data_IF_179382517317
#
_entry.id   IF_179382517317
#
_cell.length_a   1.000
_cell.length_b   1.000
_cell.length_c   1.000
_cell.angle_alpha   90.00
_cell.angle_beta   90.00
_cell.angle_gamma   90.00
#
_symmetry.space_group_name_H-M   'P 1'
#
loop_
_entity.id
_entity.type
_entity.pdbx_description
1 polymer ?
#
# COMPACT_ATOMS: atom_id res chain seq x y z
N UNK A 1 2.43 1.15 -0.50
CA UNK A 1 1.11 1.10 -1.66
C UNK A 1 0.57 -0.29 -2.30
N UNK A 2 -0.03 -0.48 -2.81
CA UNK A 2 -0.38 -2.09 -2.82
C UNK A 2 0.78 -2.63 -4.27
N UNK A 3 1.69 -1.62 -4.82
CA UNK A 3 2.93 -2.40 -5.74
C UNK A 3 3.75 -3.11 -4.37
N UNK A 4 4.26 -2.30 -3.26
CA UNK A 4 4.96 -2.68 -2.06
C UNK A 4 4.09 -4.53 -1.58
N UNK A 5 2.78 -4.03 -1.38
CA UNK A 5 2.04 -5.39 -0.97
C UNK A 5 2.48 -7.01 -1.84
N UNK A 6 2.28 -6.57 -3.35
CA UNK A 6 2.11 -7.40 -4.30
C UNK A 6 3.90 -7.74 -4.43
N UNK A 7 5.25 -6.95 -3.78
CA UNK A 7 6.14 -7.23 -3.83
C UNK A 7 6.41 -8.60 -3.07
N UNK A 8 5.82 -7.92 -1.45
CA UNK A 8 5.91 -9.10 -0.51
C UNK A 8 5.38 -10.51 -0.40
N UNK A 9 4.00 -9.97 -1.28
CA UNK A 9 3.77 -11.23 -2.11
C UNK A 9 4.06 -12.63 -2.86
N UNK A 10 4.87 -11.68 -3.58
CA UNK A 10 5.29 -12.57 -4.72
C UNK A 10 6.79 -12.96 -4.13
N UNK A 11 7.45 -12.22 -3.27
CA UNK A 11 8.54 -13.80 -2.62
C UNK A 11 8.21 -14.22 -1.46
N UNK A 12 7.21 -13.74 -0.82
CA UNK A 12 6.67 -15.16 -0.02
C UNK A 12 6.34 -16.25 -0.81
N UNK A 13 5.76 -16.43 -1.88
CA UNK A 13 5.46 -17.36 -2.55
C UNK A 13 6.10 -18.05 -3.11
N UNK A 14 7.39 -17.49 -3.59
CA UNK A 14 8.79 -17.80 -4.20
C UNK A 14 9.61 -18.31 -3.30
N UNK A 15 10.23 -17.80 -2.04
CA UNK A 15 10.67 -18.41 -0.74
C UNK A 15 9.77 -19.90 -0.61
N UNK A 16 8.82 -20.12 -0.81
CA UNK A 16 7.63 -21.28 -0.42
C UNK A 16 7.84 -22.40 -1.85
N UNK A 17 8.43 -21.48 -3.12
CA UNK A 17 8.59 -22.49 -3.69
C UNK A 17 7.63 -22.71 -4.99
N UNK A 18 6.56 -21.75 -4.78
CA UNK A 18 5.48 -21.88 -5.59
C UNK A 18 5.62 -20.42 -6.94
N UNK A 19 6.50 -20.47 -7.39
CA UNK A 19 7.06 -19.72 -8.98
C UNK A 19 5.49 -19.45 -9.97
N UNK A 20 4.81 -20.42 -9.95
CA UNK A 20 3.50 -19.96 -10.64
C UNK A 20 2.82 -18.64 -10.07
N UNK A 21 2.68 -19.04 -8.53
CA UNK A 21 1.98 -17.70 -7.89
C UNK A 21 2.95 -16.85 -7.85
N UNK A 22 4.23 -16.65 -7.46
CA UNK A 22 5.35 -15.52 -7.65
C UNK A 22 4.98 -14.97 -9.13
N UNK A 23 5.23 -15.57 -10.24
CA UNK A 23 4.68 -14.89 -11.32
C UNK A 23 3.67 -13.95 -11.82
N UNK A 24 2.38 -14.91 -11.24
CA UNK A 24 1.03 -14.24 -11.20
C UNK A 24 1.31 -12.94 -10.54
N UNK A 25 1.97 -12.78 -9.29
CA UNK A 25 2.17 -10.91 -8.73
C UNK A 25 3.07 -10.52 -9.12
N UNK A 26 4.09 -10.74 -10.04
CA UNK A 26 4.92 -9.87 -10.60
C UNK A 26 4.42 -9.23 -11.42
N UNK A 27 3.22 -10.26 -12.26
CA UNK A 27 2.85 -9.66 -13.69
C UNK A 27 1.41 -8.42 -13.29
N UNK A 28 1.06 -8.79 -11.97
CA UNK A 28 -0.30 -7.45 -11.11
C UNK A 28 0.66 -6.55 -11.07
N UNK A 29 2.04 -6.19 -10.30
CA UNK A 29 2.92 -5.65 -9.99
C UNK A 29 3.12 -4.79 -11.08
N UNK A 30 3.28 -5.15 -12.51
CA UNK A 30 3.39 -4.59 -13.29
C UNK A 30 2.50 -3.47 -13.92
N UNK A 31 1.26 -4.14 -13.80
CA UNK A 31 -0.11 -3.25 -14.19
C UNK A 31 0.09 -2.01 -13.21
N UNK A 32 0.10 -2.71 -12.08
CA UNK A 32 -0.42 -1.81 -10.91
C UNK A 32 0.55 -0.67 -10.64
N UNK A 33 2.10 -0.69 -11.26
CA UNK A 33 3.19 0.37 -11.54
C UNK A 33 2.82 1.01 -12.72
N UNK A 34 1.93 0.75 -13.50
CA UNK A 34 1.30 1.85 -14.78
C UNK A 34 0.34 2.68 -13.90
N UNK A 35 -0.51 1.73 -13.54
CA UNK A 35 -1.85 2.96 -12.80
C UNK A 35 -1.33 3.85 -11.61
N UNK A 36 -0.37 3.80 -10.90
CA UNK A 36 0.30 4.38 -9.70
C UNK A 36 0.92 5.43 -10.85
N UNK A 37 1.34 5.77 -11.68
CA UNK A 37 2.42 6.33 -12.35
C UNK A 37 1.22 7.39 -13.01
N UNK A 38 0.32 6.45 -13.90
CA UNK A 38 -0.85 7.18 -14.41
C UNK A 38 -0.93 8.12 -13.31
N UNK A 39 -1.92 7.65 -12.24
CA UNK A 39 -2.47 8.21 -11.09
C UNK A 39 -1.45 9.39 -10.64
N UNK A 40 -0.37 9.34 -9.98
CA UNK A 40 0.51 10.31 -10.02
C UNK A 40 0.43 11.77 -11.14
N UNK A 41 0.80 11.13 -12.48
CA UNK A 41 0.40 12.39 -13.31
C UNK A 41 -0.61 12.54 -13.45
N UNK A 42 -2.17 12.06 -13.22
CA UNK A 42 -3.19 12.73 -12.71
C UNK A 42 -3.07 13.84 -11.85
N UNK A 43 -2.61 13.53 -10.25
CA UNK A 43 -2.42 14.15 -9.36
C UNK A 43 -1.45 15.31 -9.56
N UNK A 44 -0.42 15.45 -10.00
CA UNK A 44 0.86 16.50 -10.48
C UNK A 44 -0.20 17.36 -11.66
N UNK A 45 -0.52 17.27 -12.72
CA UNK A 45 -0.84 17.99 -12.88
C UNK A 45 -2.14 18.67 -12.88
N UNK A 46 -2.96 18.15 -11.85
CA UNK A 46 -4.42 18.58 -11.32
C UNK A 46 -4.03 19.79 -10.63
N UNK A 47 -3.13 19.45 -9.45
CA UNK A 47 -2.61 20.36 -8.28
C UNK A 47 -1.52 21.57 -9.22
N UNK A 48 -1.00 21.10 -10.36
CA UNK A 48 -0.44 22.51 -11.00
C UNK A 48 -0.91 23.27 -11.21
N UNK A 49 -2.29 23.01 -12.25
CA UNK A 49 -3.31 23.71 -13.08
C UNK A 49 -4.02 24.36 -12.03
N UNK A 50 -4.58 23.95 -10.91
CA UNK A 50 -5.66 24.51 -9.74
C UNK A 50 -5.24 23.72 -8.43
N UNK A 51 -4.17 24.74 -7.49
CA UNK A 51 -3.62 24.32 -6.37
C UNK A 51 -4.71 24.17 -5.30
N UNK A 52 -6.06 24.84 -5.45
CA UNK A 52 -7.14 24.66 -4.57
C UNK A 52 -8.01 23.39 -4.53
N UNK A 53 -7.92 22.28 -5.63
CA UNK A 53 -7.91 20.80 -5.60
C UNK A 53 -7.63 19.89 -4.79
N UNK A 54 -6.40 20.50 -4.28
CA UNK A 54 -5.81 19.95 -2.82
C UNK A 54 -6.78 19.59 -1.61
N UNK A 55 -7.92 20.40 -1.51
CA UNK A 55 -9.11 20.51 -0.92
C UNK A 55 -9.83 19.16 -0.60
N UNK A 56 -10.72 18.86 -2.01
CA UNK A 56 -11.09 17.98 -2.65
C UNK A 56 -10.10 16.61 -2.72
N UNK A 57 -9.23 16.38 -2.33
CA UNK A 57 -7.90 15.28 -2.56
C UNK A 57 -8.42 14.89 -1.01
N UNK A 58 -8.25 15.35 0.18
CA UNK A 58 -8.35 15.37 1.58
C UNK A 58 -9.80 14.73 1.76
N UNK A 59 -10.66 15.69 1.05
CA UNK A 59 -11.84 15.22 1.18
C UNK A 59 -11.89 13.51 1.11
N UNK A 60 -11.81 13.05 -0.15
CA UNK A 60 -11.66 12.10 -0.77
C UNK A 60 -10.82 10.86 -0.20
N UNK A 61 -9.70 11.12 0.30
CA UNK A 61 -8.35 10.56 0.75
C UNK A 61 -9.31 9.57 2.72
N UNK A 62 -9.98 11.01 2.93
CA UNK A 62 -10.35 10.58 4.38
C UNK A 62 -11.99 9.96 4.42
N UNK A 63 -12.59 10.14 3.10
CA UNK A 63 -13.82 9.27 2.86
C UNK A 63 -13.42 7.84 2.58
N UNK A 64 -12.62 7.59 1.92
CA UNK A 64 -12.00 6.47 1.64
C UNK A 64 -11.67 5.64 3.14
N UNK A 65 -10.49 6.44 3.87
CA UNK A 65 -10.41 5.92 5.03
C UNK A 65 -11.63 5.19 5.53
N UNK A 66 -12.74 6.18 5.95
CA UNK A 66 -13.89 6.00 7.10
C UNK A 66 -14.56 4.78 6.38
N UNK A 67 -14.83 4.55 5.15
CA UNK A 67 -15.09 3.36 4.50
C UNK A 67 -14.17 2.17 4.95
N UNK A 68 -12.64 2.09 4.55
CA UNK A 68 -11.98 1.10 5.00
C UNK A 68 -11.92 0.76 6.39
N UNK A 69 -12.26 1.42 7.17
CA UNK A 69 -12.61 1.60 8.72
C UNK A 69 -13.28 0.34 9.08
N UNK A 70 -14.73 0.69 7.83
CA UNK A 70 -15.73 0.06 8.22
C UNK A 70 -15.77 -1.33 8.22
N UNK A 71 -14.23 -1.92 7.75
CA UNK A 71 -14.27 -3.54 7.16
C UNK A 71 -12.99 -3.69 7.72
N UNK A 72 -12.81 -3.55 8.90
CA UNK A 72 -12.03 -3.77 9.85
C UNK A 72 -11.50 -5.34 9.94
N UNK A 73 -12.43 -6.21 10.20
CA UNK A 73 -12.32 -7.28 10.05
C UNK A 73 -11.83 -8.18 9.28
N UNK A 74 -12.10 -7.69 7.75
CA UNK A 74 -11.43 -8.52 6.53
C UNK A 74 -9.86 -8.43 6.88
N UNK A 75 -9.38 -6.82 7.40
CA UNK A 75 -7.69 -6.73 7.10
C UNK A 75 -7.53 -7.59 8.57
N UNK A 76 -7.62 -8.24 9.44
CA UNK A 76 -7.28 -9.05 10.12
C UNK A 76 -6.74 -10.15 9.94
N UNK A 77 -7.80 -10.97 9.46
CA UNK A 77 -7.77 -12.18 8.57
C UNK A 77 -6.27 -11.94 7.16
N UNK A 78 -6.45 -10.78 6.44
CA UNK A 78 -5.13 -10.44 5.69
C UNK A 78 -4.27 -10.60 6.44
N UNK A 79 -3.72 -9.63 7.34
CA UNK A 79 -3.08 -9.36 8.00
C UNK A 79 -2.25 -10.99 8.53
N UNK A 80 -3.38 -11.99 9.19
CA UNK A 80 -2.68 -12.94 9.92
C UNK A 80 -1.92 -13.95 8.38
N UNK A 81 -2.60 -14.17 7.78
CA UNK A 81 -2.51 -14.93 6.41
C UNK A 81 -1.37 -14.58 5.53
N UNK A 82 -1.08 -13.41 5.28
CA UNK A 82 0.39 -12.58 5.04
C UNK A 82 1.61 -13.23 6.27
N UNK A 83 1.50 -12.96 7.51
CA UNK A 83 2.40 -13.75 8.57
C UNK A 83 2.52 -14.93 8.30
N UNK A 84 1.35 -16.01 8.51
CA UNK A 84 2.00 -17.47 7.94
C UNK A 84 2.73 -17.37 6.90
N UNK A 85 2.05 -16.69 5.88
CA UNK A 85 3.22 -16.84 4.54
C UNK A 85 4.05 -16.47 4.60
N UNK A 86 4.71 -15.46 4.82
CA UNK A 86 6.32 -15.08 5.47
C UNK A 86 6.85 -15.29 6.03
N UNK A 87 6.34 -16.33 7.34
CA UNK A 87 7.15 -17.16 8.71
C UNK A 87 7.45 -18.25 8.23
N UNK A 88 6.29 -19.05 6.85
CA UNK A 88 6.62 -20.32 6.19
C UNK A 88 5.86 -20.86 6.91
N UNK A 89 5.07 -20.65 7.88
CA UNK A 89 3.94 -21.85 8.39
C UNK A 89 3.82 -21.21 9.68
N UNK A 90 2.81 -21.70 10.76
CA UNK A 90 2.04 -21.65 11.76
C UNK A 90 2.71 -21.26 12.91
N UNK A 91 4.42 -22.07 12.91
CA UNK A 91 5.08 -22.34 13.94
C UNK A 91 5.82 -21.25 13.83
N UNK A 92 6.18 -20.09 12.80
CA UNK A 92 6.98 -19.04 12.52
C UNK A 92 6.13 -17.74 12.29
N UNK A 93 4.84 -17.81 13.28
CA UNK A 93 4.18 -16.67 12.76
C UNK A 93 4.79 -14.99 13.30
N UNK A 94 4.89 -15.50 14.29
CA UNK A 94 5.65 -14.00 15.22
C UNK A 94 6.64 -13.13 14.18
N UNK A 95 7.43 -14.19 13.24
CA UNK A 95 8.00 -13.37 12.85
C UNK A 95 7.72 -12.80 11.20
N UNK A 96 6.50 -13.52 10.92
CA UNK A 96 6.29 -12.93 9.95
C UNK A 96 5.47 -12.09 10.19
N UNK A 97 4.55 -11.35 11.27
CA UNK A 97 3.95 -10.51 12.03
C UNK A 97 5.12 -9.27 11.91
N UNK A 98 6.47 -9.54 12.20
CA UNK A 98 7.76 -8.56 12.11
C UNK A 98 8.06 -7.59 10.77
N UNK A 99 7.81 -8.60 9.81
CA UNK A 99 8.01 -8.90 8.60
C UNK A 99 6.86 -8.03 7.54
N UNK A 100 5.74 -8.19 8.21
CA UNK A 100 4.08 -7.12 8.26
C UNK A 100 4.31 -5.90 8.50
N UNK A 101 4.62 -5.78 9.74
CA UNK A 101 4.80 -4.53 10.79
C UNK A 101 5.83 -3.80 9.57
N UNK A 102 7.01 -4.41 9.13
CA UNK A 102 7.92 -3.76 8.22
C UNK A 102 7.71 -3.08 7.36
N UNK A 103 6.61 -4.19 6.41
CA UNK A 103 5.65 -3.81 5.63
C UNK A 103 5.16 -2.60 5.29
N UNK A 104 4.19 -2.94 6.24
CA UNK A 104 3.32 -1.49 6.47
C UNK A 104 4.06 -0.19 6.44
N UNK A 105 5.21 0.29 7.58
CA UNK A 105 6.19 0.84 7.39
C UNK A 105 6.53 1.59 6.20
N UNK A 106 7.49 0.59 5.24
CA UNK A 106 7.75 0.44 4.10
C UNK A 106 6.62 1.59 3.20
N UNK A 107 5.29 0.85 2.90
CA UNK A 107 4.01 1.34 2.32
C UNK A 107 3.96 2.75 2.73
N UNK A 108 3.91 3.16 4.09
CA UNK A 108 3.67 4.24 4.66
C UNK A 108 4.68 5.17 3.92
N UNK A 109 5.86 4.95 4.44
CA UNK A 109 7.27 5.87 3.65
C UNK A 109 6.53 5.84 2.07
N UNK A 110 6.81 4.76 1.33
CA UNK A 110 6.63 4.99 -0.23
C UNK A 110 5.42 5.90 -1.20
N UNK A 111 4.02 6.20 0.10
CA UNK A 111 3.22 6.70 -0.29
C UNK A 111 3.14 7.90 0.23
N UNK A 112 3.73 8.31 1.57
CA UNK A 112 4.57 9.93 1.48
C UNK A 112 5.19 10.40 0.29
N UNK A 113 6.35 9.79 -0.02
CA UNK A 113 7.01 10.02 -0.88
C UNK A 113 6.55 10.45 -2.24
N UNK A 114 5.72 9.24 -2.47
CA UNK A 114 4.64 9.48 -3.83
C UNK A 114 3.82 11.25 -3.96
N UNK A 115 3.05 11.30 -2.68
CA UNK A 115 2.50 12.56 -2.60
C UNK A 115 3.40 13.61 -2.80
N UNK A 116 4.37 13.84 -2.11
CA UNK A 116 5.32 14.71 -2.23
C UNK A 116 5.77 15.18 -3.62
N UNK A 117 5.89 14.00 -4.19
CA UNK A 117 6.50 14.37 -5.61
C UNK A 117 5.14 14.45 -6.28
N UNK A 118 4.15 14.33 -6.14
CA UNK A 118 3.16 15.17 -7.08
C UNK A 118 2.93 17.08 -6.49
N UNK A 119 3.81 17.12 -5.64
CA UNK A 119 3.25 18.58 -5.65
C UNK A 119 2.67 18.76 -4.11
N UNK A 120 2.87 17.54 -3.18
CA UNK A 120 1.70 17.80 -2.13
C UNK A 120 2.91 18.39 -0.77
N UNK A 121 2.45 19.21 -0.04
CA UNK A 121 3.45 19.37 1.23
C UNK A 121 3.58 17.98 2.22
N UNK A 122 4.89 18.43 2.75
CA UNK A 122 5.17 16.90 3.23
C UNK A 122 4.60 16.59 4.42
N UNK A 123 3.99 17.80 5.75
CA UNK A 123 3.46 17.22 6.67
C UNK A 123 2.17 16.54 6.27
N UNK A 124 1.43 17.54 4.91
CA UNK A 124 0.29 17.46 4.61
C UNK A 124 0.15 15.53 3.97
N UNK A 125 1.27 15.53 3.38
CA UNK A 125 1.79 14.11 2.66
C UNK A 125 2.06 13.18 4.06
N UNK A 126 1.83 13.43 4.93
CA UNK A 126 2.53 12.21 5.84
C UNK A 126 1.15 12.18 6.45
N UNK A 127 0.29 13.18 6.95
CA UNK A 127 -1.40 12.87 7.30
C UNK A 127 -2.15 12.14 6.49
N UNK A 128 -2.01 12.60 5.22
CA UNK A 128 -2.67 11.35 4.63
C UNK A 128 -1.86 10.00 4.01
N UNK A 129 -0.49 9.88 4.06
CA UNK A 129 -0.25 8.60 4.18
C UNK A 129 -0.91 7.81 5.28
N UNK A 130 -0.56 8.34 6.47
CA UNK A 130 -1.07 7.31 7.80
C UNK A 130 -2.43 7.70 8.12
N UNK A 131 -3.05 8.16 7.45
CA UNK A 131 -4.74 7.80 7.12
C UNK A 131 -5.12 6.59 6.50
N UNK A 132 -4.11 5.88 5.68
CA UNK A 132 -4.29 4.13 5.36
C UNK A 132 -3.10 3.54 5.50
N UNK A 133 -2.45 3.74 6.22
CA UNK A 133 -1.37 3.03 6.74
C UNK A 133 -1.73 1.72 7.50
N UNK A 134 -3.53 1.89 8.66
CA UNK A 134 -3.70 0.76 8.90
C UNK A 134 -4.64 -0.44 7.82
N UNK A 135 -4.87 -0.47 6.60
CA UNK A 135 -5.64 -1.21 5.91
C UNK A 135 -4.81 -1.98 4.52
N UNK A 136 -3.23 -1.47 4.52
CA UNK A 136 -2.84 -2.24 3.29
C UNK A 136 -2.85 -1.45 1.78
N UNK A 137 -3.97 -0.06 2.40
CA UNK A 137 -4.16 0.59 0.53
C UNK A 137 -3.65 1.54 0.44
#
# INVERSE_FOLDING_TARGET
>A
TFIDLLKFLEDGFRDLGDEPSAKLLSLARKDEARHVSYGMGNVKHTLAYNPAKIAALKDVVFQRKNYLDSQSAESSLLLESMAVLKGGGQERIAQGFDEVMELKSKMERNRTRRLVECGIDEDLAVDLSKAHTPNFM
#
